data_IF_826842073936
#
_entry.id   IF_826842073936
#
_cell.length_a   1.000
_cell.length_b   1.000
_cell.length_c   1.000
_cell.angle_alpha   90.00
_cell.angle_beta   90.00
_cell.angle_gamma   90.00
#
_symmetry.space_group_name_H-M   'P 1'
#
loop_
_entity.id
_entity.type
_entity.pdbx_description
1 polymer ?
#
# COMPACT_ATOMS: atom_id res chain seq x y z
N UNK A 1 -3.30 16.98 3.03
CA UNK A 1 -4.32 15.75 3.36
C UNK A 1 -4.10 14.94 1.65
N UNK A 2 -3.58 14.05 1.84
CA UNK A 2 -3.28 13.29 0.93
C UNK A 2 -4.52 12.26 1.12
N UNK A 3 -4.86 12.21 -0.48
CA UNK A 3 -6.03 11.10 -0.47
C UNK A 3 -5.78 9.90 -0.84
N UNK A 4 -6.33 8.57 -0.64
CA UNK A 4 -6.27 7.59 -1.56
C UNK A 4 -6.59 6.55 -1.68
N UNK A 5 -7.21 6.31 -3.26
CA UNK A 5 -7.91 5.67 -3.71
C UNK A 5 -7.83 4.09 -3.71
N UNK A 6 -8.29 3.31 -3.79
CA UNK A 6 -7.78 1.64 -3.99
C UNK A 6 -8.32 1.51 -5.37
N UNK A 7 -7.51 0.92 -6.09
CA UNK A 7 -7.82 1.06 -7.69
C UNK A 7 -8.16 -0.24 -8.29
N UNK A 8 -7.66 -1.04 -7.51
CA UNK A 8 -8.10 -2.59 -8.04
C UNK A 8 -7.46 -3.45 -6.47
N UNK A 9 -8.14 -4.64 -6.50
CA UNK A 9 -7.36 -5.81 -5.64
C UNK A 9 -7.61 -7.07 -6.47
N UNK A 10 -6.67 -7.92 -5.95
CA UNK A 10 -6.19 -8.96 -6.51
C UNK A 10 -5.07 -10.13 -5.54
N UNK A 11 -5.41 -11.15 -5.71
CA UNK A 11 -4.63 -12.18 -5.23
C UNK A 11 -3.33 -12.21 -5.59
N UNK A 12 -2.81 -11.10 -6.66
CA UNK A 12 -1.12 -10.53 -7.13
C UNK A 12 -0.96 -9.14 -6.61
N UNK A 13 -1.59 -8.60 -6.50
CA UNK A 13 -1.60 -7.27 -5.93
C UNK A 13 -2.59 -6.35 -5.78
N UNK A 14 -2.18 -5.39 -4.78
CA UNK A 14 -3.35 -4.16 -4.67
C UNK A 14 -2.83 -2.80 -5.31
N UNK A 15 -3.55 -2.29 -5.92
CA UNK A 15 -3.40 -0.96 -6.46
C UNK A 15 -3.82 0.63 -5.72
N UNK A 16 -3.23 1.12 -5.21
CA UNK A 16 -3.32 2.06 -4.75
C UNK A 16 -3.42 3.43 -5.80
N UNK A 17 -4.23 4.23 -6.00
CA UNK A 17 -3.47 6.10 -6.09
C UNK A 17 -3.75 6.73 -5.19
N UNK A 18 -2.40 7.64 -5.41
CA UNK A 18 -2.65 8.33 -4.34
C UNK A 18 -2.76 9.89 -4.97
N UNK A 19 -3.71 11.07 -4.55
CA UNK A 19 -4.35 12.00 -4.89
C UNK A 19 -3.17 12.74 -4.44
N UNK A 20 -1.40 12.89 -4.35
CA UNK A 20 -0.75 14.31 -4.08
C UNK A 20 0.09 14.63 -5.12
N UNK A 21 0.03 16.13 -5.22
CA UNK A 21 0.84 16.66 -6.45
C UNK A 21 2.02 15.95 -6.34
N UNK A 22 2.86 16.35 -7.76
CA UNK A 22 3.95 15.04 -8.46
C UNK A 22 5.15 16.13 -7.72
N UNK A 23 4.92 16.19 -6.38
CA UNK A 23 6.33 16.70 -5.73
C UNK A 23 7.04 15.75 -5.11
N UNK A 24 8.02 15.52 -4.93
CA UNK A 24 9.76 15.29 -4.83
C UNK A 24 9.11 14.03 -3.71
N UNK A 25 8.49 12.82 -3.68
CA UNK A 25 8.06 11.79 -3.67
C UNK A 25 7.37 11.63 -2.07
N UNK A 26 6.59 12.80 -1.72
CA UNK A 26 6.22 13.32 -0.36
C UNK A 26 5.32 12.16 0.16
N UNK A 27 4.24 11.51 -1.13
CA UNK A 27 3.32 10.42 -0.92
C UNK A 27 4.30 9.16 -0.98
N UNK A 28 5.06 9.27 -1.35
CA UNK A 28 5.70 7.79 -1.01
C UNK A 28 5.77 7.80 0.61
N UNK A 29 6.76 9.09 0.96
CA UNK A 29 7.22 9.13 2.16
C UNK A 29 6.57 8.93 3.30
N UNK A 30 5.14 9.34 3.33
CA UNK A 30 3.68 9.33 4.22
C UNK A 30 3.45 8.02 4.08
N UNK A 31 3.42 6.77 3.05
CA UNK A 31 3.10 6.17 2.77
C UNK A 31 4.03 4.65 3.70
N UNK A 32 5.48 5.12 3.58
CA UNK A 32 6.25 4.24 4.58
C UNK A 32 6.34 4.73 5.57
N UNK A 33 5.89 6.25 6.07
CA UNK A 33 5.26 6.32 7.26
C UNK A 33 4.01 5.55 8.49
N UNK A 34 3.24 5.59 7.22
CA UNK A 34 2.03 5.26 7.73
C UNK A 34 2.05 3.49 7.90
N UNK A 35 2.60 2.84 7.28
CA UNK A 35 2.79 1.41 7.06
C UNK A 35 4.08 1.23 7.86
N UNK A 36 4.69 1.83 8.66
CA UNK A 36 5.89 1.68 9.48
C UNK A 36 4.56 1.68 10.82
N UNK A 37 4.05 3.09 10.74
CA UNK A 37 2.94 2.70 12.07
C UNK A 37 2.24 1.87 12.31
N UNK A 38 1.73 1.08 11.60
CA UNK A 38 0.98 -0.27 11.56
C UNK A 38 2.17 -1.72 11.36
N UNK A 39 3.55 -1.67 11.80
CA UNK A 39 4.20 -2.72 12.37
C UNK A 39 4.54 -3.56 10.71
N UNK A 40 3.67 -3.22 9.70
CA UNK A 40 4.04 -3.86 8.54
C UNK A 40 5.65 -3.49 8.14
N UNK A 41 6.60 -4.60 7.76
CA UNK A 41 8.08 -4.64 7.35
C UNK A 41 8.09 -4.42 5.80
N UNK A 42 8.03 -3.25 5.47
CA UNK A 42 7.83 -2.57 4.32
C UNK A 42 9.46 -2.44 3.93
N UNK A 43 9.34 -3.19 2.31
CA UNK A 43 10.40 -2.85 1.77
C UNK A 43 9.91 -2.48 0.71
N UNK A 44 11.37 -1.29 0.19
CA UNK A 44 11.06 -0.18 -1.14
C UNK A 44 11.93 -0.43 -2.00
N UNK A 45 11.78 -0.47 -2.80
CA UNK A 45 12.59 -0.72 -4.27
C UNK A 45 12.67 1.14 -4.43
N UNK A 46 14.11 1.61 -4.30
CA UNK A 46 13.90 3.47 -4.51
C UNK A 46 14.09 3.40 -6.42
N UNK A 47 13.65 2.42 -6.62
CA UNK A 47 13.53 2.58 -8.79
C UNK A 47 12.68 4.08 -9.16
N UNK A 48 12.41 4.11 -10.01
CA UNK A 48 11.65 5.58 -10.72
C UNK A 48 10.25 4.24 -10.92
N UNK A 49 10.07 3.10 -10.46
CA UNK A 49 8.54 2.47 -10.31
C UNK A 49 7.87 3.06 -9.63
N UNK A 50 6.81 2.99 -10.79
CA UNK A 50 5.40 3.46 -9.89
C UNK A 50 4.90 2.90 -8.96
N UNK A 51 5.50 1.26 -9.39
CA UNK A 51 4.62 -0.25 -8.39
C UNK A 51 5.78 -0.23 -7.51
N UNK A 52 4.83 -0.37 -6.03
CA UNK A 52 5.93 -0.70 -4.54
C UNK A 52 5.34 -1.88 -3.75
N UNK A 53 6.48 -2.53 -3.90
CA UNK A 53 6.29 -4.39 -3.45
C UNK A 53 6.21 -3.86 -1.93
N UNK A 54 5.12 -4.15 -1.34
CA UNK A 54 5.04 -4.38 0.67
C UNK A 54 5.23 -5.55 1.11
N UNK A 55 6.05 -6.19 1.88
CA UNK A 55 6.04 -7.77 2.11
C UNK A 55 5.36 -7.25 3.87
N UNK A 56 4.20 -7.80 3.83
CA UNK A 56 3.51 -8.26 5.31
C UNK A 56 3.95 -9.44 5.75
N UNK A 57 4.69 -9.23 6.79
CA UNK A 57 5.03 -9.77 7.76
C UNK A 57 4.42 -10.38 9.06
N UNK A 58 3.55 -11.40 9.28
CA UNK A 58 2.63 -11.54 10.35
C UNK A 58 1.88 -13.15 10.16
N UNK A 59 0.87 -13.18 11.40
CA UNK A 59 0.24 -14.39 11.61
C UNK A 59 -0.94 -14.94 10.25
N UNK A 60 -1.12 -13.93 9.29
CA UNK A 60 -1.87 -13.81 8.52
C UNK A 60 -1.71 -14.65 7.47
N UNK A 61 -2.35 -15.43 6.81
CA UNK A 61 -2.29 -16.12 5.36
C UNK A 61 -2.77 -15.18 4.30
N UNK A 62 -2.24 -15.43 3.00
CA UNK A 62 -2.22 -14.49 1.84
C UNK A 62 -4.13 -14.48 1.74
N UNK A 63 -4.62 -15.80 2.01
CA UNK A 63 -6.18 -15.17 1.79
C UNK A 63 -7.16 -14.43 3.13
N UNK A 64 -6.22 -14.38 4.44
CA UNK A 64 -7.11 -13.75 5.28
C UNK A 64 -6.61 -12.16 4.65
N UNK A 65 -5.61 -12.12 4.41
CA UNK A 65 -5.38 -10.43 3.76
C UNK A 65 -6.20 -10.08 2.71
N UNK A 66 -6.36 -10.92 1.71
CA UNK A 66 -6.86 -10.63 0.34
C UNK A 66 -8.42 -10.57 0.83
N UNK A 67 -8.83 -11.39 1.86
CA UNK A 67 -10.63 -11.01 2.35
C UNK A 67 -10.15 -9.87 3.06
N UNK A 68 -9.52 -9.32 3.65
CA UNK A 68 -10.04 -8.25 4.41
C UNK A 68 -9.46 -6.70 3.74
N UNK A 69 -8.62 -6.87 2.66
CA UNK A 69 -8.28 -5.61 1.76
C UNK A 69 -9.78 -5.38 0.92
N UNK A 70 -10.82 -6.82 0.27
CA UNK A 70 -11.71 -6.89 -0.50
C UNK A 70 -12.66 -6.12 0.38
N UNK A 71 -13.05 -6.31 1.36
CA UNK A 71 -13.78 -6.06 2.83
C UNK A 71 -13.72 -4.41 3.02
N UNK A 72 -12.28 -3.71 3.39
CA UNK A 72 -12.32 -2.43 3.05
C UNK A 72 -12.60 -1.87 1.69
N UNK A 73 -12.00 -2.44 0.84
CA UNK A 73 -12.06 -2.25 -0.93
C UNK A 73 -13.79 -1.72 -1.01
N UNK A 74 -14.67 -2.54 -0.33
CA UNK A 74 -15.97 -2.17 -0.75
C UNK A 74 -16.62 -1.29 0.08
N UNK A 75 -16.02 -1.00 0.83
CA UNK A 75 -16.42 0.06 2.38
C UNK A 75 -16.71 1.73 1.60
#
# INVERSE_FOLDING_TARGET
>A
MVQYFLSYVSIEAVGVAIAAPPTDGQANADLVLELKRREAKSFWTRAPDPEKIVKVTGSLTPEQVLDRLTQEASR
#
